data_IF_414216031694
#
_entry.id   IF_414216031694
#
_cell.length_a   1.000
_cell.length_b   1.000
_cell.length_c   1.000
_cell.angle_alpha   90.00
_cell.angle_beta   90.00
_cell.angle_gamma   90.00
#
_symmetry.space_group_name_H-M   'P 1'
#
loop_
_entity.id
_entity.type
_entity.pdbx_description
1 polymer ?
#
# COMPACT_ATOMS: atom_id res chain seq x y z
N UNK A 1 47.88 14.40 -26.44
CA UNK A 1 47.35 14.82 -25.53
C UNK A 1 45.98 13.85 -25.10
N UNK A 2 46.63 13.39 -23.69
CA UNK A 2 45.87 12.44 -23.56
C UNK A 2 44.63 12.65 -22.73
N UNK A 3 43.44 12.60 -23.13
CA UNK A 3 41.61 12.76 -22.62
C UNK A 3 41.95 11.34 -21.87
N UNK A 4 41.31 12.18 -20.18
CA UNK A 4 41.22 10.94 -19.09
C UNK A 4 39.91 11.11 -19.13
N UNK A 5 39.14 9.54 -19.92
CA UNK A 5 37.98 9.85 -19.06
C UNK A 5 37.49 9.75 -18.17
N UNK A 6 37.40 10.06 -17.04
CA UNK A 6 36.59 10.00 -15.68
C UNK A 6 35.40 9.38 -15.67
N UNK A 7 35.48 7.86 -15.57
CA UNK A 7 34.31 7.21 -15.71
C UNK A 7 33.54 7.03 -14.16
N UNK A 8 32.67 8.19 -14.23
CA UNK A 8 31.60 8.34 -13.01
C UNK A 8 31.29 7.18 -12.37
N UNK A 9 31.17 5.89 -12.23
CA UNK A 9 30.55 4.90 -11.69
C UNK A 9 29.44 5.65 -10.71
N UNK A 10 28.04 5.39 -11.01
CA UNK A 10 26.88 6.03 -10.39
C UNK A 10 26.57 4.69 -9.63
N UNK A 11 27.57 4.55 -8.63
CA UNK A 11 26.68 3.46 -7.32
C UNK A 11 25.34 3.26 -6.85
N UNK A 12 24.12 3.05 -7.51
CA UNK A 12 23.50 2.67 -8.04
C UNK A 12 23.05 1.82 -6.85
N UNK A 13 22.75 1.97 -5.28
CA UNK A 13 23.11 1.21 -4.19
C UNK A 13 21.84 0.06 -4.22
N UNK A 14 21.91 -1.17 -4.12
CA UNK A 14 20.65 -2.14 -4.15
C UNK A 14 19.91 -1.52 -3.20
N UNK A 15 18.38 -1.27 -4.03
CA UNK A 15 17.49 -1.26 -2.74
C UNK A 15 17.01 -2.38 -2.02
N UNK A 16 17.47 -2.09 -0.82
CA UNK A 16 17.27 -3.18 0.07
C UNK A 16 15.70 -3.69 0.16
N UNK A 17 15.72 -5.27 -0.17
CA UNK A 17 14.05 -5.63 0.33
C UNK A 17 13.97 -6.08 1.51
N UNK A 18 12.51 -5.60 1.97
CA UNK A 18 12.26 -5.26 3.22
C UNK A 18 10.97 -6.28 3.45
N UNK A 19 10.71 -6.59 4.19
CA UNK A 19 9.88 -7.79 4.82
C UNK A 19 9.45 -6.97 5.96
N UNK A 20 7.97 -6.97 6.01
CA UNK A 20 7.24 -5.99 7.09
C UNK A 20 6.07 -7.06 7.55
N UNK A 21 6.45 -7.54 8.55
CA UNK A 21 5.13 -8.27 9.45
C UNK A 21 3.68 -7.13 9.84
N UNK A 22 3.12 -6.65 9.29
CA UNK A 22 2.27 -5.85 9.32
C UNK A 22 0.78 -6.14 10.25
N UNK A 23 0.04 -5.50 11.12
CA UNK A 23 -1.21 -5.74 11.82
C UNK A 23 -2.19 -4.80 11.51
N UNK A 24 -3.16 -4.44 10.76
CA UNK A 24 -4.59 -3.95 11.04
C UNK A 24 -5.08 -3.71 12.28
N UNK A 25 -5.13 -2.58 13.32
CA UNK A 25 -5.77 -2.35 14.28
C UNK A 25 -7.16 -1.61 14.13
N UNK A 26 -6.95 -0.88 13.36
CA UNK A 26 -8.18 0.03 12.77
C UNK A 26 -8.68 0.16 10.84
N UNK A 27 -9.96 0.27 10.51
CA UNK A 27 -10.48 -0.37 9.43
C UNK A 27 -11.48 1.19 9.70
N UNK A 28 -11.42 1.67 8.82
CA UNK A 28 -12.42 3.36 8.66
C UNK A 28 -13.10 3.16 7.17
N UNK A 29 -14.47 3.49 6.94
CA UNK A 29 -15.25 3.39 5.37
C UNK A 29 -15.45 5.20 6.15
N UNK A 30 -15.42 5.78 4.66
CA UNK A 30 -15.63 7.22 4.03
C UNK A 30 -16.77 7.70 3.21
N UNK A 31 -17.75 8.28 3.43
CA UNK A 31 -18.75 8.35 2.40
C UNK A 31 -19.33 7.64 2.08
N UNK A 32 -19.83 6.55 2.96
CA UNK A 32 -20.89 5.46 2.76
C UNK A 32 -22.16 6.13 2.97
N UNK A 33 -22.19 6.92 3.81
CA UNK A 33 -23.34 8.23 3.90
C UNK A 33 -22.57 9.58 3.74
N UNK A 34 -23.48 10.30 3.15
CA UNK A 34 -22.64 11.83 2.51
C UNK A 34 -22.34 12.59 3.74
N UNK A 35 -20.57 12.80 3.93
CA UNK A 35 -19.82 13.06 4.40
C UNK A 35 -19.67 12.68 6.22
N UNK A 36 -19.53 11.49 6.13
CA UNK A 36 -19.63 10.40 7.51
C UNK A 36 -18.50 9.54 7.39
N UNK A 37 -18.06 9.03 8.54
CA UNK A 37 -17.11 7.93 8.09
C UNK A 37 -17.25 7.49 9.34
N UNK A 38 -17.55 5.70 9.50
CA UNK A 38 -17.68 4.81 10.64
C UNK A 38 -16.01 4.13 10.96
N UNK A 39 -16.22 4.06 11.68
CA UNK A 39 -14.58 3.02 11.99
C UNK A 39 -14.21 2.01 13.06
N UNK A 40 -14.14 0.65 12.36
CA UNK A 40 -14.23 -0.18 13.55
C UNK A 40 -12.81 -0.80 13.57
N UNK A 41 -12.61 -1.12 15.17
CA UNK A 41 -11.46 -1.61 15.32
C UNK A 41 -11.49 -3.24 14.95
N UNK A 42 -10.40 -3.48 14.77
CA UNK A 42 -9.68 -4.51 14.05
C UNK A 42 -8.79 -5.39 14.54
N UNK A 43 -8.48 -6.58 13.98
CA UNK A 43 -7.17 -6.99 14.09
C UNK A 43 -7.08 -8.07 13.05
N UNK A 44 -6.80 -7.72 12.00
CA UNK A 44 -6.28 -8.69 10.68
C UNK A 44 -4.96 -8.37 10.64
N UNK A 45 -4.24 -9.72 10.75
CA UNK A 45 -2.68 -9.64 10.13
C UNK A 45 -2.70 -9.73 8.60
N UNK A 46 -1.47 -9.00 8.36
CA UNK A 46 -1.51 -8.85 6.74
C UNK A 46 0.11 -9.23 6.52
N UNK A 47 0.36 -9.91 5.47
CA UNK A 47 1.80 -9.55 5.21
C UNK A 47 2.44 -8.74 4.30
N UNK A 48 3.24 -7.81 4.40
CA UNK A 48 3.67 -6.77 3.59
C UNK A 48 5.12 -7.23 2.85
N UNK A 49 5.13 -8.11 2.03
CA UNK A 49 6.46 -8.54 1.19
C UNK A 49 6.74 -7.38 0.22
N UNK A 50 7.87 -6.50 1.09
CA UNK A 50 8.50 -5.22 -0.38
C UNK A 50 9.67 -6.07 -0.54
N UNK A 51 9.24 -6.79 -1.89
CA UNK A 51 10.51 -7.75 -2.34
C UNK A 51 11.83 -6.90 -3.68
N UNK A 52 13.09 -7.28 -3.06
CA UNK A 52 13.85 -7.41 -4.39
C UNK A 52 13.39 -7.60 -5.79
N UNK A 53 12.74 -8.84 -5.62
CA UNK A 53 12.45 -9.85 -6.82
C UNK A 53 10.76 -9.01 -7.43
N UNK A 54 9.78 -8.41 -7.01
CA UNK A 54 9.36 -7.39 -7.39
C UNK A 54 8.99 -6.76 -7.78
N UNK A 55 10.56 -6.23 -8.28
CA UNK A 55 10.96 -4.86 -8.51
C UNK A 55 10.18 -3.44 -7.61
N UNK A 56 9.40 -2.83 -8.63
CA UNK A 56 8.83 -1.40 -8.31
C UNK A 56 7.41 -1.80 -7.40
N UNK A 57 7.26 -3.44 -7.11
CA UNK A 57 6.12 -3.98 -6.30
C UNK A 57 5.79 -4.18 -5.14
N UNK A 58 5.17 -3.95 -4.38
CA UNK A 58 4.73 -4.26 -3.16
C UNK A 58 3.34 -4.58 -3.28
N UNK A 59 3.76 -6.39 -2.30
CA UNK A 59 2.50 -7.43 -2.55
C UNK A 59 2.15 -7.09 -0.82
N UNK A 60 0.77 -7.37 -0.96
CA UNK A 60 -0.01 -7.35 0.06
C UNK A 60 -0.62 -8.86 0.14
N UNK A 61 -0.09 -9.67 0.99
CA UNK A 61 -0.57 -10.47 1.27
C UNK A 61 -1.58 -11.19 3.29
N UNK A 62 -2.44 -12.03 2.74
CA UNK A 62 -3.16 -12.50 3.99
C UNK A 62 -2.73 -14.14 4.62
N UNK A 63 -2.84 -14.13 5.90
CA UNK A 63 -2.42 -14.94 6.25
C UNK A 63 -2.18 -16.50 5.77
N UNK A 64 -3.35 -16.43 4.75
CA UNK A 64 -4.02 -17.65 4.08
C UNK A 64 -2.98 -17.73 2.59
N UNK A 65 -1.91 -16.58 2.38
CA UNK A 65 -1.17 -16.67 1.16
C UNK A 65 -2.19 -15.84 0.12
N UNK A 66 -3.49 -15.57 0.04
CA UNK A 66 -3.83 -14.95 -0.97
C UNK A 66 -3.40 -13.44 -1.25
N UNK A 67 -3.13 -13.16 -2.41
CA UNK A 67 -2.00 -12.01 -2.78
C UNK A 67 -3.57 -11.06 -3.09
N UNK A 68 -3.35 -10.00 -2.75
CA UNK A 68 -4.74 -9.35 -2.83
C UNK A 68 -4.51 -7.64 -3.47
N UNK A 69 -3.09 -7.47 -3.56
CA UNK A 69 -3.02 -6.27 -4.18
C UNK A 69 -1.36 -5.76 -4.90
N UNK A 70 -1.24 -5.21 -6.05
CA UNK A 70 -0.10 -5.04 -6.44
C UNK A 70 -0.39 -3.39 -6.33
N UNK A 71 0.45 -3.35 -5.49
CA UNK A 71 0.75 -1.42 -5.64
C UNK A 71 2.53 -1.50 -6.81
N UNK A 72 2.36 -0.08 -7.30
CA UNK A 72 3.93 0.47 -7.43
C UNK A 72 4.42 1.19 -6.89
N UNK A 73 6.10 0.80 -6.21
CA UNK A 73 6.79 1.66 -5.23
C UNK A 73 6.56 3.10 -5.54
N UNK A 74 6.61 4.05 -5.06
CA UNK A 74 7.27 5.63 -5.38
C UNK A 74 8.80 6.29 -4.70
N UNK A 75 9.06 6.93 -5.36
CA UNK A 75 10.28 7.35 -4.72
C UNK A 75 10.71 7.54 -3.17
N UNK A 76 11.75 7.46 -2.72
CA UNK A 76 11.79 7.43 -1.59
C UNK A 76 11.64 8.92 -0.79
N UNK A 77 11.67 8.75 0.37
CA UNK A 77 10.95 10.14 1.55
C UNK A 77 11.26 10.58 2.40
N UNK A 78 12.34 11.17 3.44
CA UNK A 78 12.17 11.54 4.58
C UNK A 78 10.85 11.36 5.69
N UNK A 79 11.09 10.47 6.71
CA UNK A 79 10.09 10.25 7.18
C UNK A 79 8.72 8.71 6.82
N UNK A 80 9.46 8.38 5.52
CA UNK A 80 8.72 7.06 5.33
C UNK A 80 9.52 5.83 4.60
N UNK A 81 9.05 4.77 5.55
CA UNK A 81 10.37 3.71 5.12
C UNK A 81 9.91 2.57 3.68
N UNK A 82 8.22 2.83 3.46
CA UNK A 82 7.59 2.38 2.11
C UNK A 82 7.03 3.48 1.62
N UNK A 83 6.34 3.62 0.28
CA UNK A 83 5.17 4.65 -0.11
C UNK A 83 5.29 3.97 -1.66
N UNK A 84 3.66 3.47 -1.97
CA UNK A 84 3.40 3.08 -3.03
C UNK A 84 1.73 2.91 -3.09
N UNK A 85 1.37 2.76 -4.76
CA UNK A 85 0.73 3.56 -4.81
C UNK A 85 0.06 2.45 -6.47
N UNK A 86 -1.19 2.09 -6.53
CA UNK A 86 -2.00 0.94 -6.88
C UNK A 86 -2.87 1.55 -7.86
N UNK A 87 -3.53 0.97 -8.75
CA UNK A 87 -4.50 0.98 -9.58
C UNK A 87 -5.09 -0.55 -9.40
N UNK A 88 -6.88 -0.20 -9.99
CA UNK A 88 -7.22 -1.68 -10.07
C UNK A 88 -7.01 -2.43 -10.76
N UNK A 89 -7.20 -3.78 -10.45
CA UNK A 89 -6.06 -4.90 -11.43
C UNK A 89 -7.01 -5.47 -11.91
N UNK A 90 -8.80 -5.24 -11.87
CA UNK A 90 -9.77 -5.58 -13.08
C UNK A 90 -10.70 -4.65 -12.60
N UNK A 91 -11.67 -4.97 -13.44
CA UNK A 91 -12.79 -3.88 -14.02
C UNK A 91 -13.86 -4.06 -12.08
N UNK A 92 -13.81 -3.06 -12.10
CA UNK A 92 -14.78 -2.43 -10.27
C UNK A 92 -13.17 -2.49 -8.98
N UNK A 93 -12.25 -2.71 -9.41
CA UNK A 93 -11.20 -2.50 -8.71
C UNK A 93 -10.87 -1.11 -8.29
N UNK A 94 -10.67 -0.49 -7.12
CA UNK A 94 -10.85 0.78 -6.72
C UNK A 94 -8.68 0.28 -6.95
N UNK A 95 -8.83 2.32 -7.06
CA UNK A 95 -7.51 2.73 -6.71
C UNK A 95 -6.87 3.17 -5.17
N UNK A 96 -5.60 2.66 -4.68
CA UNK A 96 -4.97 2.89 -3.67
C UNK A 96 -3.81 3.19 -3.56
N UNK A 97 -3.51 3.75 -1.90
CA UNK A 97 -1.89 3.97 -1.62
C UNK A 97 -1.58 2.97 -0.22
N UNK A 98 -0.64 2.68 -0.47
CA UNK A 98 0.02 2.71 0.92
C UNK A 98 1.26 3.18 1.68
N UNK A 99 1.46 3.65 3.21
CA UNK A 99 2.46 4.14 3.34
C UNK A 99 3.00 3.62 4.72
N UNK A 100 4.05 3.43 5.00
CA UNK A 100 5.04 2.52 6.12
C UNK A 100 5.64 3.62 6.60
N UNK A 101 5.68 4.27 7.98
CA UNK A 101 6.10 5.60 8.17
C UNK A 101 7.45 5.01 9.45
N UNK A 102 8.52 6.22 9.57
CA UNK A 102 9.91 5.14 9.68
C UNK A 102 9.70 4.82 11.22
N UNK A 103 8.53 5.36 11.80
CA UNK A 103 7.82 4.69 13.41
C UNK A 103 7.32 3.21 13.09
N UNK A 104 7.15 2.57 12.10
CA UNK A 104 6.31 1.65 11.51
C UNK A 104 5.22 1.78 11.85
N UNK A 105 4.41 2.85 11.76
CA UNK A 105 3.34 2.76 11.61
C UNK A 105 2.67 2.52 9.89
N UNK A 106 1.93 1.97 9.73
CA UNK A 106 0.88 1.60 8.25
C UNK A 106 -0.26 2.67 8.01
N UNK A 107 -0.38 3.00 7.02
CA UNK A 107 -2.16 2.97 6.29
C UNK A 107 -1.81 2.72 5.02
N UNK A 108 -3.00 1.84 4.58
CA UNK A 108 -3.85 1.68 3.27
C UNK A 108 -4.82 2.12 3.14
N UNK A 109 -5.06 3.00 1.92
CA UNK A 109 -6.17 3.79 1.51
C UNK A 109 -6.70 3.31 0.46
N UNK A 110 -7.67 2.47 0.33
CA UNK A 110 -8.36 2.29 -1.33
C UNK A 110 -9.23 3.10 -1.34
N UNK A 111 -9.74 3.13 -2.52
CA UNK A 111 -11.10 3.90 -3.57
C UNK A 111 -11.93 3.39 -4.24
N UNK A 112 -13.44 2.55 -4.02
CA UNK A 112 -14.00 2.01 -4.32
C UNK A 112 -15.04 2.41 -4.71
N UNK A 113 -15.96 2.20 -5.98
CA UNK A 113 -17.37 2.03 -6.16
C UNK A 113 -18.04 1.07 -5.86
N UNK A 114 -18.97 1.51 -4.91
CA UNK A 114 -20.08 0.61 -4.46
C UNK A 114 -21.35 0.58 -5.10
N UNK A 115 -22.04 -0.35 -5.64
CA UNK A 115 -23.26 0.01 -5.14
C UNK A 115 -24.70 -0.73 -4.32
N UNK A 116 -25.14 0.22 -3.17
CA UNK A 116 -25.64 -0.20 -1.92
C UNK A 116 -27.19 -1.10 -1.85
N UNK A 117 -27.64 -0.59 -2.90
CA UNK A 117 -29.31 -1.06 -3.65
C UNK A 117 -29.14 -1.71 -5.18
N UNK A 118 -29.12 -3.23 -5.06
CA UNK A 118 -29.42 -3.14 -6.91
C UNK A 118 -30.37 -2.63 -7.45
N UNK A 119 -31.70 -2.34 -6.61
CA UNK A 119 -32.68 -1.73 -7.13
C UNK A 119 -32.36 0.00 -7.91
N UNK A 120 -31.47 0.24 -7.19
CA UNK A 120 -31.36 1.78 -7.60
C UNK A 120 -29.70 1.78 -8.25
N UNK A 121 -29.51 2.36 -9.10
CA UNK A 121 -28.62 2.95 -9.96
C UNK A 121 -27.37 3.37 -9.31
N UNK A 122 -27.72 4.12 -8.21
CA UNK A 122 -26.98 5.11 -7.44
C UNK A 122 -25.81 4.05 -6.86
N UNK A 123 -24.77 5.04 -7.93
CA UNK A 123 -23.63 4.19 -7.61
C UNK A 123 -23.00 5.45 -6.20
N UNK A 124 -21.80 4.86 -5.95
CA UNK A 124 -21.32 5.87 -4.25
C UNK A 124 -19.49 5.65 -4.58
N UNK A 125 -18.93 6.32 -4.31
CA UNK A 125 -17.65 6.51 -4.25
C UNK A 125 -17.27 6.59 -2.73
N UNK A 126 -16.73 5.46 -1.85
CA UNK A 126 -16.09 5.33 -0.90
C UNK A 126 -14.76 5.23 -1.15
N UNK A 127 -13.71 5.65 0.51
CA UNK A 127 -12.64 5.68 0.60
C UNK A 127 -12.55 4.79 1.96
N UNK A 128 -11.99 3.56 1.83
CA UNK A 128 -11.64 2.60 3.05
C UNK A 128 -10.06 2.69 3.42
N UNK A 129 -9.82 2.98 4.74
CA UNK A 129 -8.63 3.38 5.14
C UNK A 129 -8.36 2.50 6.28
N UNK A 130 -7.44 1.85 5.77
CA UNK A 130 -6.70 0.73 7.15
C UNK A 130 -5.29 0.95 8.09
N UNK A 131 -5.55 1.19 8.72
CA UNK A 131 -4.54 1.73 10.28
C UNK A 131 -3.83 0.61 11.10
N UNK A 132 -2.86 0.47 11.10
CA UNK A 132 -1.76 -0.64 11.78
C UNK A 132 -0.33 -0.05 12.19
N UNK A 133 0.25 -1.60 12.17
CA UNK A 133 1.44 -1.39 13.13
C UNK A 133 2.13 -2.39 12.18
N UNK A 134 3.42 -2.36 11.98
CA UNK A 134 4.38 -3.56 11.15
C UNK A 134 5.86 -4.00 12.22
N UNK A 135 6.71 -4.91 11.64
CA UNK A 135 7.59 -5.05 12.43
C UNK A 135 8.44 -5.66 11.47
N UNK A 136 9.58 -5.01 11.74
CA UNK A 136 10.32 -5.38 10.87
C UNK A 136 10.50 -7.03 11.10
N UNK A 137 10.64 -8.39 9.90
CA UNK A 137 11.26 -9.46 9.92
C UNK A 137 12.72 -9.60 9.64
N UNK A 138 13.38 -10.61 10.56
CA UNK A 138 14.38 -10.81 10.67
C UNK A 138 15.38 -11.43 9.72
#
# INVERSE_FOLDING_TARGET
MRVVLMLSVLCAGPAQAMELDCVARLACVSNLEVGETECQKTSIAHGLTVGRDTGDKVIVSTPEGAQFYEFRRLPEREGLRVQATGGGLEDGQGAGALTVFDSLDFIVTRHSQVRLDPADDAVRTIAISIHGTCEETP
#
